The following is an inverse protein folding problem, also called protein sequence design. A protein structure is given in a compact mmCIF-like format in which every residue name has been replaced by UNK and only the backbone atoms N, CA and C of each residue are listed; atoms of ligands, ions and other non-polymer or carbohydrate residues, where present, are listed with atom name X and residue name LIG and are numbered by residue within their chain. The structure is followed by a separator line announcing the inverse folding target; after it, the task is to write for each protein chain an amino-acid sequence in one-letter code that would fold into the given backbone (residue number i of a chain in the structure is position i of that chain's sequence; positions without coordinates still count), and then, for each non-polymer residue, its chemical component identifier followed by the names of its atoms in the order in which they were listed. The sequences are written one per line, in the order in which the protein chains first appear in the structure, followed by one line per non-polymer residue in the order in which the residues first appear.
data_IF_986317563042
#
_entry.id   IF_986317563042
#
_cell.length_a   1.000
_cell.length_b   1.000
_cell.length_c   1.000
_cell.angle_alpha   90.00
_cell.angle_beta   90.00
_cell.angle_gamma   90.00
#
_symmetry.space_group_name_H-M   'P 1'
#
loop_
_entity.id
_entity.type
_entity.pdbx_description
1 polymer ?
#
# COMPACT_ATOMS: atom_id res chain seq x y z
N UNK A 1 -8.03 13.46 21.66
CA UNK A 1 -7.68 11.75 22.59
C UNK A 1 -7.89 11.00 21.80
N UNK A 2 -6.88 10.04 21.98
CA UNK A 2 -6.93 9.22 21.17
C UNK A 2 -7.54 7.81 22.18
N UNK A 3 -8.41 7.11 21.61
CA UNK A 3 -9.15 6.18 22.43
C UNK A 3 -8.17 5.12 23.09
N UNK A 4 -7.10 5.24 22.96
CA UNK A 4 -6.24 4.56 23.57
C UNK A 4 -5.82 5.40 24.85
N UNK A 5 -5.76 6.97 25.29
CA UNK A 5 -5.14 8.04 25.47
C UNK A 5 -3.99 7.92 24.81
N UNK A 6 -3.44 7.59 24.27
CA UNK A 6 -1.82 8.16 23.86
C UNK A 6 -2.23 9.30 22.76
N UNK A 7 -1.06 10.07 22.78
CA UNK A 7 -0.95 11.17 21.54
C UNK A 7 0.25 10.95 20.75
N UNK A 8 0.32 11.03 19.27
CA UNK A 8 1.15 10.49 18.75
C UNK A 8 1.71 11.38 17.67
N UNK A 9 2.83 12.03 17.37
CA UNK A 9 3.15 13.38 16.59
C UNK A 9 2.96 12.92 15.16
N UNK A 10 2.33 14.20 14.52
CA UNK A 10 1.80 14.10 13.24
C UNK A 10 3.10 13.32 11.97
N UNK A 11 4.34 13.46 12.11
CA UNK A 11 5.46 13.09 11.48
C UNK A 11 6.19 12.61 11.99
N UNK A 12 5.92 12.13 13.21
CA UNK A 12 6.90 11.73 14.20
C UNK A 12 6.54 9.84 14.77
N UNK A 13 5.37 9.90 14.36
CA UNK A 13 4.53 8.58 15.16
C UNK A 13 3.59 8.09 15.01
N UNK A 14 2.82 8.51 13.48
CA UNK A 14 1.71 8.04 13.09
C UNK A 14 1.91 7.09 11.57
N UNK A 15 1.04 6.96 10.77
CA UNK A 15 1.37 5.74 9.87
C UNK A 15 0.59 6.99 8.74
N UNK A 16 1.71 6.74 7.97
CA UNK A 16 1.65 7.27 6.43
C UNK A 16 1.47 6.87 5.52
N UNK A 17 0.25 6.18 4.56
CA UNK A 17 0.38 4.72 3.87
C UNK A 17 1.13 4.98 2.68
N UNK A 18 1.83 6.18 1.92
CA UNK A 18 2.81 6.43 1.17
C UNK A 18 4.03 5.83 1.53
N UNK A 19 4.49 6.05 2.91
CA UNK A 19 5.86 5.79 3.37
C UNK A 19 5.64 4.30 3.90
N UNK A 20 4.02 3.74 4.44
CA UNK A 20 4.49 2.62 4.45
C UNK A 20 4.54 1.67 3.35
N UNK A 21 3.69 1.98 2.20
CA UNK A 21 3.78 1.56 0.57
C UNK A 21 5.67 1.27 0.53
N UNK A 22 6.51 2.29 0.67
CA UNK A 22 7.77 1.62 0.35
C UNK A 22 8.72 1.41 1.38
N UNK A 23 8.16 1.59 2.34
CA UNK A 23 8.83 0.36 3.44
C UNK A 23 8.35 -1.41 2.96
N UNK A 24 7.19 -1.48 2.80
CA UNK A 24 6.93 -2.65 2.53
C UNK A 24 7.56 -3.01 1.49
N UNK A 25 7.58 -2.59 0.39
CA UNK A 25 8.47 -2.34 -1.15
C UNK A 25 10.15 -3.16 -0.26
N UNK A 26 10.59 -1.81 0.37
CA UNK A 26 12.12 -2.23 0.32
C UNK A 26 12.21 -3.59 1.21
N UNK A 27 11.27 -4.09 2.00
CA UNK A 27 11.17 -5.21 3.17
C UNK A 27 11.16 -6.43 1.92
N UNK A 28 10.10 -6.01 1.29
CA UNK A 28 10.05 -7.75 0.03
C UNK A 28 11.47 -7.70 -0.66
N UNK A 29 12.03 -7.08 -0.74
CA UNK A 29 13.29 -6.60 -1.82
C UNK A 29 14.38 -7.33 -0.65
N UNK A 30 14.30 -7.24 0.72
CA UNK A 30 15.15 -7.73 1.56
C UNK A 30 15.08 -8.68 2.05
N UNK A 31 14.14 -9.51 1.47
CA UNK A 31 13.47 -11.00 1.65
C UNK A 31 12.72 -10.98 2.84
N UNK A 32 12.20 -9.96 3.85
CA UNK A 32 11.06 -9.81 4.80
C UNK A 32 9.56 -9.74 4.52
N UNK A 33 9.26 -10.96 3.64
CA UNK A 33 7.77 -11.10 3.09
C UNK A 33 6.86 -10.82 4.30
N UNK A 34 7.38 -11.01 5.31
CA UNK A 34 6.67 -11.18 6.40
C UNK A 34 5.93 -9.68 7.35
N UNK A 35 7.01 -8.76 6.80
CA UNK A 35 6.72 -7.26 6.85
C UNK A 35 5.78 -6.59 5.98
N UNK A 36 6.40 -7.24 4.47
CA UNK A 36 5.29 -6.85 3.22
C UNK A 36 3.63 -7.16 3.47
N UNK A 37 3.14 -8.19 3.79
CA UNK A 37 2.11 -9.13 3.71
C UNK A 37 1.75 -8.75 5.04
N UNK A 38 2.50 -7.99 6.13
CA UNK A 38 1.62 -7.22 7.54
C UNK A 38 1.11 -6.14 6.92
N UNK A 39 2.37 -5.26 6.63
CA UNK A 39 1.32 -4.40 5.55
C UNK A 39 0.36 -3.76 4.74
N UNK A 40 0.70 -4.93 3.69
CA UNK A 40 -0.58 -4.97 2.66
C UNK A 40 -1.96 -5.20 3.09
N UNK A 41 -2.03 -6.34 4.15
CA UNK A 41 -3.02 -6.91 4.92
C UNK A 41 -3.68 -5.83 6.03
N UNK A 42 -2.66 -4.70 6.30
CA UNK A 42 -3.20 -4.15 7.60
C UNK A 42 -3.92 -2.94 6.44
N UNK A 43 -3.16 -1.84 5.45
CA UNK A 43 -3.88 -1.22 4.49
C UNK A 43 -5.13 -1.46 3.98
N UNK A 44 -4.88 -3.36 3.69
CA UNK A 44 -6.46 -3.59 3.28
C UNK A 44 -7.52 -3.06 3.83
N UNK A 45 -7.04 -3.84 4.85
CA UNK A 45 -7.97 -4.00 6.10
C UNK A 45 -8.78 -2.51 6.47
N UNK A 46 -7.92 -1.29 6.44
CA UNK A 46 -8.52 -0.44 6.67
C UNK A 46 -9.08 0.72 5.41
N UNK A 47 -8.52 0.68 4.45
CA UNK A 47 -9.69 0.37 3.50
C UNK A 47 -10.81 0.58 2.76
N UNK A 48 -10.78 -1.20 3.08
CA UNK A 48 -12.19 -2.05 2.99
C UNK A 48 -13.60 -1.16 4.43
N UNK A 49 -12.62 -1.19 5.41
CA UNK A 49 -13.49 -0.46 7.09
C UNK A 49 -13.76 0.95 6.15
N UNK A 50 -12.46 1.88 5.65
CA UNK A 50 -13.27 3.32 5.46
C UNK A 50 -14.15 3.59 4.13
N UNK A 51 -14.02 2.93 3.27
CA UNK A 51 -13.91 2.91 2.19
C UNK A 51 -13.22 3.97 0.87
N UNK A 52 -12.42 4.32 1.79
CA UNK A 52 -11.10 5.20 1.30
C UNK A 52 -9.98 4.99 2.09
N UNK A 53 -8.63 5.13 1.17
CA UNK A 53 -7.38 5.39 1.88
C UNK A 53 -7.61 7.06 2.64
N UNK A 54 -7.39 7.58 4.09
CA UNK A 54 -7.01 8.34 4.90
C UNK A 54 -5.44 8.91 4.58
N UNK A 55 -5.15 10.04 4.77
CA UNK A 55 -3.75 10.59 4.96
C UNK A 55 -2.83 10.05 5.48
N UNK A 56 -3.27 9.58 6.71
CA UNK A 56 -2.38 9.16 8.09
C UNK A 56 -3.76 8.17 9.32
N UNK A 57 -3.17 7.33 9.47
CA UNK A 57 -3.46 6.56 10.36
C UNK A 57 -2.89 6.28 11.95
N UNK A 58 -3.26 5.95 12.76
CA UNK A 58 -3.00 6.03 14.25
C UNK A 58 -2.05 4.61 14.48
N UNK A 59 -0.95 4.59 14.88
CA UNK A 59 -0.03 3.57 14.75
C UNK A 59 -0.74 2.35 15.60
N UNK A 60 -1.42 2.05 16.28
CA UNK A 60 -1.83 1.16 17.53
C UNK A 60 -3.54 1.14 16.72
N UNK A 61 -4.24 1.24 16.47
CA UNK A 61 -5.46 1.51 16.14
C UNK A 61 -5.62 1.00 15.36
N UNK A 62 -5.00 1.52 13.67
CA UNK A 62 -5.35 1.73 12.57
C UNK A 62 -6.38 2.62 12.29
N UNK A 63 -7.05 3.61 13.08
CA UNK A 63 -7.92 4.66 13.23
C UNK A 63 -7.48 5.24 12.56
N UNK A 64 -8.39 6.22 11.47
CA UNK A 64 -8.44 7.61 10.96
C UNK A 64 -7.53 8.41 11.97
N UNK A 65 -6.21 9.36 11.96
CA UNK A 65 -5.49 10.05 13.17
C UNK A 65 -4.85 10.70 12.54
N UNK A 66 -4.74 12.38 12.60
CA UNK A 66 -4.10 13.30 12.36
C UNK A 66 -2.87 13.55 12.98
N UNK A 67 -2.96 12.92 13.94
CA UNK A 67 -1.33 13.27 14.80
C UNK A 67 -1.69 14.95 15.41
N UNK A 68 -0.71 15.10 16.59
CA UNK A 68 -0.31 16.30 17.31
C UNK A 68 0.92 17.04 16.53
N UNK A 69 0.65 18.04 16.63
CA UNK A 69 1.46 18.91 16.19
C UNK A 69 1.63 20.30 16.83
N UNK A 70 2.65 20.76 16.66
CA UNK A 70 2.82 22.14 17.28
C UNK A 70 2.02 23.34 16.12
N UNK A 71 1.33 24.12 16.84
CA UNK A 71 0.38 25.70 15.41
C UNK A 71 1.41 26.54 15.65
N UNK A 72 2.37 26.59 15.23
CA UNK A 72 3.14 27.80 14.65
C UNK A 72 2.55 29.03 15.08
N UNK A 73 1.10 29.40 14.36
CA UNK A 73 0.40 30.75 14.79
C UNK A 73 0.16 31.08 16.53
N UNK A 74 0.02 30.04 17.33
CA UNK A 74 -0.54 30.10 18.44
C UNK A 74 0.66 29.58 19.34
N UNK A 75 1.25 29.12 18.76
CA UNK A 75 2.39 28.45 19.36
C UNK A 75 1.54 26.82 20.80
N UNK A 76 0.93 26.34 20.23
CA UNK A 76 0.27 25.41 20.86
C UNK A 76 0.30 24.15 20.20
N UNK A 77 0.13 23.00 21.34
CA UNK A 77 -0.25 21.46 20.15
C UNK A 77 -1.13 21.83 20.11
N UNK A 78 -1.56 21.19 19.03
CA UNK A 78 -2.94 20.52 18.10
C UNK A 78 -3.06 19.40 17.84
N UNK A 79 -4.47 18.77 17.68
CA UNK A 79 -4.63 17.23 17.10
C UNK A 79 -5.32 17.64 15.76
N UNK A 80 -4.35 17.58 14.69
CA UNK A 80 -4.70 17.87 13.65
C UNK A 80 -5.84 16.56 12.77
N UNK A 81 -6.27 17.18 11.64
CA UNK A 81 -7.13 16.57 11.01
C UNK A 81 -6.70 15.09 10.40
N UNK A 82 -6.55 14.20 9.75
CA UNK A 82 -6.58 13.52 8.30
C UNK A 82 -7.29 13.54 7.24
N UNK A 83 -6.62 14.19 6.31
CA UNK A 83 -7.44 14.07 5.22
C UNK A 83 -8.01 12.95 4.80
N UNK A 84 -9.51 12.59 4.26
CA UNK A 84 -9.98 11.63 3.67
C UNK A 84 -9.76 11.41 2.30
N UNK A 85 -9.69 10.74 1.65
CA UNK A 85 -10.15 10.10 -0.02
C UNK A 85 -8.24 10.29 -0.82
N UNK A 86 -7.35 10.52 0.30
CA UNK A 86 -6.32 10.90 0.02
C UNK A 86 -5.43 10.11 -1.11
N UNK A 87 -5.27 11.04 -2.27
CA UNK A 87 -4.58 9.84 -3.44
C UNK A 87 -3.51 9.66 -3.42
N UNK A 88 -1.78 10.06 -2.58
CA UNK A 88 -1.02 9.52 -2.25
C UNK A 88 -1.04 8.03 -1.54
N UNK A 89 -2.23 8.43 -0.47
CA UNK A 89 -1.91 6.53 0.21
C UNK A 89 -2.70 6.15 -0.91
N UNK A 90 -3.45 5.70 -1.81
CA UNK A 90 -4.02 4.99 -2.54
C UNK A 90 -3.23 4.64 -4.09
N UNK A 91 -2.12 5.69 -4.05
CA UNK A 91 -0.98 5.88 -5.03
C UNK A 91 0.03 4.48 -4.39
N UNK A 92 0.19 4.79 -3.12
CA UNK A 92 1.33 3.48 -2.58
C UNK A 92 0.57 2.33 -1.97
N UNK A 93 -0.55 1.77 -1.94
CA UNK A 93 -1.22 0.78 -2.33
C UNK A 93 -1.01 0.31 -3.79
N UNK A 94 -1.47 1.23 -4.46
CA UNK A 94 -1.28 0.70 -6.16
C UNK A 94 -0.13 0.26 -6.34
N UNK A 95 0.91 0.77 -6.16
CA UNK A 95 2.41 0.47 -6.25
C UNK A 95 2.63 -0.91 -5.33
N UNK A 96 2.35 -1.26 -4.06
CA UNK A 96 2.47 -2.74 -3.91
C UNK A 96 1.58 -3.60 -4.93
N UNK A 97 0.15 -3.33 -5.16
CA UNK A 97 -0.13 -4.04 -6.40
C UNK A 97 0.72 -4.34 -7.12
N UNK A 98 1.07 -3.07 -8.12
CA UNK A 98 1.44 -2.98 -9.54
C UNK A 98 3.02 -3.73 -9.63
N UNK A 99 3.36 -2.89 -8.21
CA UNK A 99 5.16 -3.27 -9.02
C UNK A 99 5.54 -4.77 -7.51
N UNK A 100 5.25 -4.51 -6.57
CA UNK A 100 5.47 -5.22 -5.73
C UNK A 100 5.19 -6.86 -5.65
N UNK A 101 3.23 -7.12 -5.48
CA UNK A 101 2.48 -7.89 -6.09
C UNK A 101 2.64 -8.89 -7.35
N UNK A 102 2.39 -7.75 -8.54
CA UNK A 102 2.01 -8.28 -9.74
C UNK A 102 3.29 -8.03 -10.52
N UNK A 103 4.54 -7.51 -9.40
CA UNK A 103 5.87 -7.83 -10.37
C UNK A 103 6.21 -7.08 -11.42
N UNK A 104 5.50 -5.72 -11.97
CA UNK A 104 5.13 -5.51 -13.11
C UNK A 104 6.81 -4.59 -13.28
N UNK A 105 7.51 -5.14 -14.18
CA UNK A 105 8.96 -4.23 -14.62
C UNK A 105 8.87 -3.55 -16.07
N UNK A 106 9.16 -2.44 -15.95
CA UNK A 106 9.21 -1.82 -17.57
C UNK A 106 10.88 -1.03 -17.73
N UNK A 107 11.47 -1.92 -19.01
CA UNK A 107 12.64 -1.63 -19.78
C UNK A 107 12.82 -1.44 -20.44
N UNK A 108 12.60 -0.16 -21.27
CA UNK A 108 12.78 0.59 -22.22
C UNK A 108 11.28 -0.02 -22.74
N UNK A 109 11.62 -1.42 -24.28
CA UNK A 109 10.39 -1.99 -25.06
C UNK A 109 10.33 -3.12 -24.16
N UNK A 110 10.81 -3.75 -23.40
CA UNK A 110 10.44 -5.19 -22.66
C UNK A 110 9.68 -4.96 -21.39
N UNK A 111 8.70 -5.57 -20.97
CA UNK A 111 7.50 -5.83 -19.88
C UNK A 111 7.57 -6.99 -19.93
N UNK A 112 7.87 -6.95 -18.18
CA UNK A 112 8.06 -8.33 -17.46
C UNK A 112 6.99 -8.35 -16.78
N UNK A 113 6.97 -9.65 -15.92
CA UNK A 113 6.83 -9.67 -14.36
C UNK A 113 7.02 -10.71 -13.82
N UNK A 114 7.33 -10.19 -12.11
CA UNK A 114 8.45 -11.06 -11.51
C UNK A 114 6.60 -10.72 -9.90
N UNK A 115 5.84 -11.95 -10.32
CA UNK A 115 5.24 -11.97 -9.11
C UNK A 115 5.84 -12.25 -7.79
N UNK A 116 4.98 -11.86 -6.88
CA UNK A 116 4.79 -12.22 -5.54
C UNK A 116 3.06 -12.38 -5.07
N UNK A 117 2.80 -13.18 -4.21
CA UNK A 117 1.67 -13.05 -3.86
C UNK A 117 1.54 -13.37 -2.07
N UNK A 118 1.30 -12.07 -1.24
CA UNK A 118 0.82 -12.26 -0.01
C UNK A 118 0.32 -13.53 0.75
N UNK A 119 0.68 -13.78 2.04
CA UNK A 119 -0.17 -14.90 2.68
C UNK A 119 -1.42 -14.68 2.70
N UNK A 120 -1.86 -16.04 2.42
CA UNK A 120 -3.86 -16.33 2.28
C UNK A 120 -4.17 -15.71 0.59
N UNK A 121 -3.65 -15.40 -0.46
CA UNK A 121 -3.88 -15.45 -1.59
C UNK A 121 -3.28 -16.38 -2.44
N UNK A 122 -3.84 -17.23 -3.27
CA UNK A 122 -3.44 -18.27 -3.69
C UNK A 122 -3.45 -17.76 -5.32
N UNK A 123 -4.14 -17.14 -5.72
CA UNK A 123 -4.57 -16.40 -7.01
C UNK A 123 -4.83 -15.24 -7.29
N UNK A 124 -4.31 -14.60 -7.90
CA UNK A 124 -4.31 -12.86 -8.34
C UNK A 124 -5.05 -12.81 -9.84
N UNK A 125 -5.83 -12.41 -10.31
CA UNK A 125 -5.84 -11.89 -11.95
C UNK A 125 -6.29 -10.48 -11.97
N UNK A 126 -5.80 -10.01 -12.99
CA UNK A 126 -5.29 -8.42 -13.46
C UNK A 126 -6.05 -8.59 -15.19
N UNK A 127 -6.92 -7.84 -15.47
CA UNK A 127 -7.64 -7.84 -16.75
C UNK A 127 -7.57 -6.45 -17.32
N UNK A 128 -7.52 -6.49 -18.85
CA UNK A 128 -7.23 -4.68 -19.46
C UNK A 128 -6.24 -4.33 -19.10
N UNK A 129 -5.45 -4.18 -18.45
CA UNK A 129 -4.15 -3.86 -18.16
C UNK A 129 -3.49 -3.06 -19.32
N UNK A 130 -3.71 -1.60 -19.47
CA UNK A 130 -3.26 -1.24 -20.60
C UNK A 130 -2.02 -0.33 -20.53
N UNK A 131 -0.96 -1.24 -20.98
CA UNK A 131 0.40 -0.74 -21.41
C UNK A 131 0.96 -0.54 -22.53
N UNK A 132 1.43 0.98 -23.18
CA UNK A 132 1.97 1.14 -24.19
C UNK A 132 0.68 0.66 -25.46
N UNK A 133 -0.50 0.81 -25.38
CA UNK A 133 -1.31 0.94 -26.54
C UNK A 133 -2.14 -0.76 -26.49
N UNK A 134 -1.71 -1.38 -25.34
CA UNK A 134 -1.80 -3.35 -25.69
C UNK A 134 -2.33 -3.42 -24.56
N UNK A 135 -3.07 -4.35 -24.51
CA UNK A 135 -3.88 -4.59 -23.24
C UNK A 135 -3.64 -5.94 -22.96
N UNK A 136 -3.26 -6.33 -21.45
CA UNK A 136 -2.87 -7.34 -20.72
C UNK A 136 -3.91 -7.90 -19.94
N UNK A 137 -3.97 -9.11 -19.53
CA UNK A 137 -4.82 -10.21 -18.99
C UNK A 137 -3.21 -10.69 -18.43
N UNK A 138 -3.23 -10.71 -17.35
CA UNK A 138 -2.23 -11.36 -16.42
C UNK A 138 -2.80 -12.24 -14.91
N UNK A 139 -2.74 -13.71 -14.91
CA UNK A 139 -3.38 -14.56 -14.05
C UNK A 139 -1.90 -15.25 -13.26
N UNK A 140 -2.25 -14.68 -12.14
CA UNK A 140 -0.62 -15.38 -10.86
C UNK A 140 -1.75 -16.54 -10.20
N UNK A 141 -0.63 -17.33 -10.08
CA UNK A 141 -0.79 -18.35 -9.18
C UNK A 141 -0.03 -18.90 -8.36
N UNK A 142 -0.26 -19.20 -7.11
CA UNK A 142 1.02 -20.11 -6.41
C UNK A 142 1.10 -19.40 -4.61
N UNK A 143 2.06 -19.31 -4.50
CA UNK A 143 2.18 -18.60 -3.02
C UNK A 143 3.87 -18.49 -2.77
N UNK A 144 3.92 -16.93 -2.17
CA UNK A 144 4.89 -15.97 -2.00
C UNK A 144 6.12 -15.71 -3.30
N UNK A 145 7.24 -16.50 -3.22
CA UNK A 145 7.62 -15.98 -4.04
C UNK A 145 8.02 -17.25 -5.20
N UNK A 146 7.06 -18.09 -4.90
CA UNK A 146 6.97 -19.64 -5.69
C UNK A 146 5.42 -19.16 -6.33
N UNK A 147 5.53 -18.46 -7.25
CA UNK A 147 4.25 -18.14 -8.27
C UNK A 147 4.80 -18.43 -9.51
N UNK A 148 3.57 -18.30 -10.62
CA UNK A 148 3.73 -18.26 -11.90
C UNK A 148 2.61 -17.38 -12.35
N UNK A 149 3.03 -16.50 -13.10
CA UNK A 149 2.47 -15.71 -14.25
C UNK A 149 2.02 -15.90 -15.54
N UNK A 150 0.53 -16.15 -15.85
CA UNK A 150 0.36 -16.61 -17.35
C UNK A 150 -0.52 -15.16 -17.96
N UNK A 151 0.53 -14.03 -18.89
CA UNK A 151 0.25 -13.19 -19.58
C UNK A 151 -0.23 -13.26 -20.57
N UNK A 152 -1.21 -12.67 -21.39
CA UNK A 152 -2.02 -12.75 -22.38
C UNK A 152 -2.54 -11.17 -23.22
N UNK A 153 -2.04 -11.39 -24.25
CA UNK A 153 -2.43 -9.44 -24.88
C UNK A 153 -3.89 -9.84 -25.06
N UNK A 154 -4.95 -9.02 -24.94
CA UNK A 154 -6.33 -8.98 -25.18
C UNK A 154 -6.53 -8.22 -26.91
N UNK A 155 -7.04 -8.76 -27.87
CA UNK A 155 -7.82 -8.15 -28.82
C UNK A 155 -8.67 -6.55 -28.24
#
# INVERSE_FOLDING_TARGET
DSKDGMSFGRHSGTIWPHIQSFWADAALHHGRSDLFDLEFKNLTAWSVRDGHFAEIYHPITGEIYGGVQEDWQSNRIRLWKSEHKQTWSATGYLHMIFVDILGLQIDGDRISFSPYLPDGITSLEVSGLLIRGKRYRVHITGAGKNTKAEVSILK
#
